data_IF_450824751953
#
_entry.id   IF_450824751953
#
_cell.length_a   1.000
_cell.length_b   1.000
_cell.length_c   1.000
_cell.angle_alpha   90.00
_cell.angle_beta   90.00
_cell.angle_gamma   90.00
#
_symmetry.space_group_name_H-M   'P 1'
#
loop_
_entity.id
_entity.type
_entity.pdbx_description
1 polymer ?
#
# COMPACT_ATOMS: atom_id res chain seq x y z
N UNK A 1 -5.23 36.02 8.75
CA UNK A 1 -6.03 34.03 8.25
C UNK A 1 -5.13 33.50 8.93
N UNK A 2 -5.96 32.69 9.61
CA UNK A 2 -5.25 31.55 11.23
C UNK A 2 -4.80 30.35 10.51
N UNK A 3 -2.98 30.10 10.98
CA UNK A 3 -2.45 29.30 11.24
C UNK A 3 -3.17 27.54 10.34
N UNK A 4 -4.51 27.50 11.31
CA UNK A 4 -5.31 26.54 10.51
C UNK A 4 -5.55 26.51 9.08
N UNK A 5 -5.97 27.44 8.04
CA UNK A 5 -6.22 28.02 7.37
C UNK A 5 -4.90 27.52 6.41
N UNK A 6 -3.75 28.06 6.78
CA UNK A 6 -2.68 27.77 5.81
C UNK A 6 -2.48 26.09 5.88
N UNK A 7 -2.66 25.88 7.05
CA UNK A 7 -1.93 24.20 7.40
C UNK A 7 -3.28 23.30 6.26
N UNK A 8 -3.86 23.64 6.17
CA UNK A 8 -5.06 22.92 5.32
C UNK A 8 -5.18 23.22 3.50
N UNK A 9 -4.51 23.98 3.54
CA UNK A 9 -4.38 24.93 1.80
C UNK A 9 -3.16 23.46 1.60
N UNK A 10 -2.12 23.48 2.62
CA UNK A 10 -0.78 22.97 2.74
C UNK A 10 -0.97 21.11 2.67
N UNK A 11 -1.68 21.18 2.76
CA UNK A 11 -1.97 19.52 2.53
C UNK A 11 -2.90 19.10 1.56
N UNK A 12 -3.50 19.83 1.29
CA UNK A 12 -4.57 19.84 -0.17
C UNK A 12 -3.72 19.81 -1.27
N UNK A 13 -2.64 20.67 -1.44
CA UNK A 13 -2.36 20.73 -2.50
C UNK A 13 -0.76 19.42 -2.43
N UNK A 14 -0.86 19.04 -1.44
CA UNK A 14 0.27 17.88 -1.27
C UNK A 14 -0.87 16.96 -1.97
N UNK A 15 -1.81 16.25 -1.42
CA UNK A 15 -2.79 15.15 -1.60
C UNK A 15 -2.44 15.43 -3.40
N UNK A 16 -2.93 16.63 -4.18
CA UNK A 16 -3.30 16.63 -5.15
C UNK A 16 -2.00 16.34 -6.36
N UNK A 17 -0.80 16.56 -5.44
CA UNK A 17 0.30 16.01 -6.48
C UNK A 17 0.63 14.57 -6.07
N UNK A 18 0.94 13.99 -4.89
CA UNK A 18 0.37 12.35 -4.56
C UNK A 18 -0.27 12.04 -5.87
N UNK A 19 -1.49 12.51 -5.95
CA UNK A 19 -2.10 11.63 -7.00
C UNK A 19 -1.90 11.70 -8.63
N UNK A 20 -0.90 12.40 -8.67
CA UNK A 20 -0.50 12.34 -10.01
C UNK A 20 -0.11 11.22 -10.46
N UNK A 21 1.17 10.45 -9.17
CA UNK A 21 1.48 9.29 -9.56
C UNK A 21 0.56 7.63 -9.44
N UNK A 22 -1.03 8.50 -9.08
CA UNK A 22 -1.60 6.83 -9.29
C UNK A 22 -1.09 6.75 -10.49
N UNK A 23 -1.11 5.09 -10.52
CA UNK A 23 -1.28 4.36 -11.95
C UNK A 23 -3.00 4.58 -12.72
N UNK A 24 -2.47 5.15 -13.74
CA UNK A 24 -3.51 5.47 -15.24
C UNK A 24 -3.39 4.93 -15.98
N UNK A 25 -4.49 4.47 -16.79
CA UNK A 25 -4.07 3.71 -18.43
C UNK A 25 -3.11 4.79 -19.25
N UNK A 26 -3.06 6.42 -18.74
CA UNK A 26 -2.20 7.05 -19.53
C UNK A 26 -0.65 7.37 -19.19
N UNK A 27 -0.50 6.40 -17.80
CA UNK A 27 1.24 6.83 -17.59
C UNK A 27 1.85 6.23 -18.34
N UNK A 28 3.58 6.38 -18.34
CA UNK A 28 4.51 6.35 -19.37
C UNK A 28 4.50 4.88 -19.10
N UNK A 29 5.01 4.05 -20.10
CA UNK A 29 5.21 2.54 -20.33
C UNK A 29 6.54 2.10 -18.74
N UNK A 30 6.79 2.88 -18.69
CA UNK A 30 7.92 2.42 -17.16
C UNK A 30 7.23 2.67 -16.59
N UNK A 31 6.46 3.29 -16.01
CA UNK A 31 5.43 3.07 -14.47
C UNK A 31 4.59 2.44 -14.76
N UNK A 32 4.16 1.62 -16.04
CA UNK A 32 3.45 0.85 -16.43
C UNK A 32 4.12 -0.72 -15.73
N UNK A 33 5.40 -1.02 -16.59
CA UNK A 33 5.82 -2.05 -16.58
C UNK A 33 7.02 -2.71 -14.85
N UNK A 34 7.34 -1.50 -14.14
CA UNK A 34 7.75 -1.11 -13.20
C UNK A 34 6.28 -1.99 -12.05
N UNK A 35 5.23 -1.39 -12.23
CA UNK A 35 4.52 -2.60 -11.47
C UNK A 35 3.93 -3.69 -11.78
N UNK A 36 4.08 -3.83 -13.43
CA UNK A 36 3.54 -5.14 -13.56
C UNK A 36 4.84 -6.13 -13.10
N UNK A 37 6.15 -6.09 -13.40
CA UNK A 37 7.40 -6.66 -13.07
C UNK A 37 7.29 -6.65 -11.17
N UNK A 38 6.94 -5.91 -10.31
CA UNK A 38 6.64 -5.99 -9.40
C UNK A 38 5.63 -6.85 -8.82
N UNK A 39 4.19 -6.95 -9.30
CA UNK A 39 3.55 -7.82 -8.85
C UNK A 39 3.60 -9.61 -9.71
N UNK A 40 4.46 -9.43 -10.68
CA UNK A 40 5.01 -10.78 -11.00
C UNK A 40 6.12 -10.91 -9.96
N UNK A 41 6.84 -10.33 -9.67
CA UNK A 41 8.03 -10.79 -8.25
C UNK A 41 7.14 -11.17 -6.95
N UNK A 42 5.66 -10.60 -6.92
CA UNK A 42 5.06 -10.71 -5.66
C UNK A 42 4.62 -12.18 -5.92
N UNK A 43 4.10 -12.76 -6.74
CA UNK A 43 3.53 -13.89 -7.42
C UNK A 43 4.40 -14.83 -7.18
N UNK A 44 5.74 -15.02 -7.75
CA UNK A 44 6.84 -15.42 -7.75
C UNK A 44 7.21 -15.99 -6.24
N UNK A 45 7.08 -14.96 -5.01
CA UNK A 45 7.51 -14.87 -4.22
C UNK A 45 6.54 -15.79 -3.11
N UNK A 46 5.33 -15.55 -4.19
CA UNK A 46 4.33 -16.37 -2.47
C UNK A 46 3.76 -17.69 -3.92
N UNK A 47 4.94 -18.28 -4.73
CA UNK A 47 4.52 -19.50 -5.58
C UNK A 47 4.72 -20.64 -4.66
N UNK A 48 3.49 -21.46 -4.95
CA UNK A 48 4.01 -22.73 -3.63
C UNK A 48 2.75 -22.54 -2.78
N UNK A 49 2.26 -21.69 -2.24
CA UNK A 49 1.22 -21.43 -1.26
C UNK A 49 0.10 -21.23 -2.11
N UNK A 50 -1.09 -22.48 -1.78
CA UNK A 50 -2.81 -22.07 -2.16
C UNK A 50 -3.02 -21.17 -1.73
N UNK A 51 -4.67 -20.36 -2.61
CA UNK A 51 -5.26 -19.95 -1.92
C UNK A 51 -5.20 -18.45 -2.22
N UNK A 52 -6.11 -17.43 -1.99
CA UNK A 52 -6.07 -16.12 -2.23
C UNK A 52 -5.12 -15.78 -0.95
N UNK A 53 -4.17 -14.13 -1.35
CA UNK A 53 -3.60 -13.37 -0.85
C UNK A 53 -3.54 -12.45 0.29
N UNK A 54 -3.12 -12.03 1.64
CA UNK A 54 -2.57 -11.07 1.84
C UNK A 54 -1.30 -10.40 2.15
N UNK A 55 -1.24 -9.22 1.55
CA UNK A 55 -0.20 -8.63 1.31
C UNK A 55 0.04 -7.70 2.06
N UNK A 56 0.85 -7.38 3.01
CA UNK A 56 1.02 -6.00 3.76
C UNK A 56 2.13 -5.09 3.04
N UNK A 57 1.60 -3.85 2.86
CA UNK A 57 2.82 -2.69 2.40
C UNK A 57 3.10 -1.69 3.49
N UNK A 58 4.49 -1.52 3.84
CA UNK A 58 4.93 -0.68 4.76
C UNK A 58 6.27 0.20 4.60
N UNK A 59 6.55 0.56 5.20
CA UNK A 59 7.98 1.20 5.27
C UNK A 59 8.75 1.70 6.65
N UNK A 60 9.83 1.75 6.65
CA UNK A 60 10.65 2.15 7.69
C UNK A 60 10.30 3.31 8.50
N UNK A 61 9.94 4.96 8.03
CA UNK A 61 9.75 6.35 8.43
C UNK A 61 8.36 6.56 7.42
N UNK A 62 8.22 7.31 7.78
CA UNK A 62 6.99 8.62 7.06
C UNK A 62 7.56 9.03 5.82
N UNK A 63 6.48 9.20 5.01
CA UNK A 63 6.78 10.31 3.17
C UNK A 63 8.02 8.77 2.41
N UNK A 64 7.71 7.74 2.49
CA UNK A 64 8.32 6.90 1.83
C UNK A 64 7.76 6.49 0.26
N UNK A 65 6.31 6.61 0.60
CA UNK A 65 5.31 6.41 -0.98
C UNK A 65 4.98 5.12 -0.42
N UNK A 66 4.49 4.36 0.87
CA UNK A 66 3.79 3.48 1.06
C UNK A 66 2.55 3.27 0.43
N UNK A 67 1.79 4.30 0.41
CA UNK A 67 0.38 4.56 0.48
C UNK A 67 0.29 4.52 -1.25
N UNK A 68 0.82 5.50 -2.01
CA UNK A 68 1.31 5.63 -3.11
C UNK A 68 1.41 4.28 -4.03
N UNK A 69 2.44 3.40 -3.54
CA UNK A 69 2.80 1.87 -3.75
C UNK A 69 1.56 0.93 -3.55
N UNK A 70 0.95 0.89 -2.25
CA UNK A 70 -0.50 0.16 -1.77
C UNK A 70 -1.34 0.35 -3.14
N UNK A 71 -1.65 1.60 -3.46
CA UNK A 71 -2.89 1.64 -4.73
C UNK A 71 -2.25 1.60 -5.97
N UNK A 72 -1.37 1.97 -6.09
CA UNK A 72 -0.68 1.13 -7.58
C UNK A 72 -0.18 -0.67 -7.60
N UNK A 73 -0.05 -0.96 -6.61
CA UNK A 73 0.61 -2.34 -6.71
C UNK A 73 -1.23 -2.87 -6.88
N UNK A 74 -2.80 -2.19 -6.23
CA UNK A 74 -3.79 -2.72 -5.98
C UNK A 74 -4.36 -2.85 -8.07
N UNK A 75 -3.81 -1.41 -7.94
CA UNK A 75 -4.32 -0.89 -9.99
C UNK A 75 -4.08 -2.58 -10.25
N UNK A 76 -2.24 -2.19 -10.42
CA UNK A 76 -1.84 -3.52 -10.91
C UNK A 76 -1.94 -4.83 -10.59
N UNK A 77 -2.76 -5.28 -9.84
CA UNK A 77 -3.49 -6.63 -9.28
C UNK A 77 -5.02 -6.64 -10.19
N UNK A 78 -5.65 -5.95 -10.30
CA UNK A 78 -7.09 -6.02 -10.52
C UNK A 78 -6.61 -5.31 -11.98
N UNK A 79 -5.75 -4.89 -12.56
CA UNK A 79 -6.20 -5.21 -14.39
C UNK A 79 -5.71 -6.80 -15.13
N UNK A 80 -5.49 -7.81 -13.96
CA UNK A 80 -5.44 -9.34 -14.32
C UNK A 80 -6.68 -9.87 -13.97
N UNK A 81 -7.88 -9.31 -14.06
CA UNK A 81 -9.26 -9.54 -13.85
C UNK A 81 -9.22 -10.37 -12.41
N UNK A 82 -8.54 -10.17 -11.27
CA UNK A 82 -8.30 -10.67 -10.25
C UNK A 82 -9.04 -9.64 -8.94
N UNK A 83 -9.99 -10.22 -8.42
CA UNK A 83 -10.70 -9.47 -7.70
C UNK A 83 -9.65 -8.71 -6.10
N UNK A 84 -9.66 -7.87 -6.18
CA UNK A 84 -8.53 -7.19 -5.22
C UNK A 84 -9.31 -6.11 -4.40
N UNK A 85 -9.09 -6.05 -2.98
CA UNK A 85 -9.07 -5.08 -1.93
C UNK A 85 -8.16 -4.32 -1.35
N UNK A 86 -8.28 -3.36 -1.15
CA UNK A 86 -7.24 -2.28 -0.97
C UNK A 86 -7.71 -1.51 0.87
N UNK A 87 -7.24 -1.71 1.45
CA UNK A 87 -7.45 -1.62 2.69
C UNK A 87 -6.41 -0.72 3.65
N UNK A 88 -6.96 0.69 4.14
CA UNK A 88 -6.04 1.38 4.70
C UNK A 88 -6.63 1.13 6.15
N UNK A 89 -4.96 0.67 6.46
CA UNK A 89 -4.72 -0.14 8.34
C UNK A 89 -3.35 1.29 8.70
N UNK A 90 -3.19 2.49 8.42
CA UNK A 90 -2.83 3.56 9.07
C UNK A 90 -3.99 4.37 9.73
N UNK A 91 -4.63 4.04 10.55
CA UNK A 91 -5.95 4.55 11.50
C UNK A 91 -5.32 5.49 12.31
N UNK A 92 -3.86 6.03 11.78
CA UNK A 92 -3.67 7.16 12.80
C UNK A 92 -3.37 8.47 11.44
N UNK A 93 -2.87 8.56 10.72
CA UNK A 93 -2.35 9.22 9.64
C UNK A 93 -3.22 8.55 8.22
N UNK A 94 -4.66 8.49 8.24
CA UNK A 94 -5.21 7.74 7.04
C UNK A 94 -5.10 8.44 5.77
N UNK A 95 -4.19 7.62 4.34
CA UNK A 95 -4.31 8.36 3.00
C UNK A 95 -5.48 8.02 2.66
N UNK A 96 -5.77 6.76 2.29
CA UNK A 96 -6.60 6.28 1.10
C UNK A 96 -7.67 6.43 0.23
N UNK A 97 -9.12 7.22 1.68
CA UNK A 97 -10.01 8.08 1.40
C UNK A 97 -9.41 9.37 0.55
N UNK A 98 -8.53 10.34 1.06
CA UNK A 98 -7.93 11.12 0.18
C UNK A 98 -7.10 11.15 -1.34
N UNK A 99 -6.61 10.18 -1.32
CA UNK A 99 -5.91 9.44 -2.23
C UNK A 99 -6.75 9.38 -3.73
N UNK A 100 -7.51 8.48 -3.16
CA UNK A 100 -8.96 7.98 -4.25
C UNK A 100 -10.24 8.95 -4.51
N UNK A 101 -10.09 10.02 -3.62
CA UNK A 101 -10.82 11.26 -3.73
C UNK A 101 -12.83 10.12 -3.08
N UNK A 102 -12.34 9.40 -2.31
CA UNK A 102 -13.52 8.34 -2.02
C UNK A 102 -14.31 9.55 -0.63
N UNK A 103 -15.24 9.58 -0.79
CA UNK A 103 -15.85 10.12 0.85
C UNK A 103 -16.77 8.72 1.40
N UNK A 104 -15.69 8.77 2.44
CA UNK A 104 -16.24 7.10 3.48
C UNK A 104 -16.00 7.50 5.08
N UNK A 105 -17.45 7.75 5.53
CA UNK A 105 -17.94 7.28 7.00
C UNK A 105 -17.51 6.32 7.55
N UNK A 106 -17.82 5.29 7.17
CA UNK A 106 -17.64 4.21 7.64
C UNK A 106 -16.45 3.33 6.66
N UNK A 107 -15.75 2.54 7.72
CA UNK A 107 -13.97 1.75 7.32
C UNK A 107 -13.75 0.96 8.22
N UNK A 108 -12.23 0.63 7.88
CA UNK A 108 -12.26 -0.82 9.06
C UNK A 108 -12.09 -0.22 9.97
N UNK A 109 -11.88 0.39 11.30
CA UNK A 109 -12.38 0.85 12.59
C UNK A 109 -13.78 0.52 12.56
N UNK A 110 -14.57 1.16 11.88
CA UNK A 110 -16.08 0.59 12.23
C UNK A 110 -16.60 -0.51 12.37
N UNK A 111 -16.33 -1.40 11.20
CA UNK A 111 -16.16 -2.74 10.98
C UNK A 111 -15.18 -3.32 11.90
N UNK A 112 -14.15 -3.30 12.77
CA UNK A 112 -13.75 -4.07 13.63
C UNK A 112 -15.10 -3.64 14.86
N UNK A 113 -15.17 -2.89 14.85
CA UNK A 113 -16.25 -2.85 16.19
C UNK A 113 -17.69 -3.07 15.95
N UNK A 114 -18.33 -2.51 15.01
CA UNK A 114 -19.77 -4.01 14.48
C UNK A 114 -19.78 -4.31 12.62
N UNK A 115 -20.02 -5.78 12.87
CA UNK A 115 -18.91 -6.44 12.10
C UNK A 115 -20.30 -6.40 10.71
N UNK A 116 -21.37 -5.92 11.17
CA UNK A 116 -22.44 -5.32 10.31
C UNK A 116 -22.39 -4.48 9.12
N UNK A 117 -21.33 -3.50 9.53
CA UNK A 117 -21.20 -2.51 9.07
C UNK A 117 -20.28 -2.99 7.45
N UNK A 118 -19.70 -4.15 7.40
CA UNK A 118 -18.72 -4.96 6.17
C UNK A 118 -19.06 -4.30 5.08
N UNK A 119 -20.25 -4.77 4.78
CA UNK A 119 -20.81 -4.42 3.08
C UNK A 119 -20.66 -2.91 3.13
N UNK A 120 -20.99 -2.35 3.60
CA UNK A 120 -21.28 -0.38 3.86
C UNK A 120 -19.53 0.34 3.52
N UNK A 121 -19.05 -0.53 3.90
CA UNK A 121 -17.33 -0.17 4.03
C UNK A 121 -16.37 -0.49 2.84
N UNK A 122 -17.14 -1.39 2.39
CA UNK A 122 -16.12 -1.91 0.89
C UNK A 122 -16.98 -0.73 -0.05
N UNK A 123 -15.86 -0.35 -0.30
CA UNK A 123 -16.64 0.85 -2.03
C UNK A 123 -15.86 0.53 -2.80
N UNK A 124 -16.71 0.73 -3.97
CA UNK A 124 -16.34 0.10 -5.34
C UNK A 124 -15.65 1.44 -5.81
N UNK A 125 -14.28 1.10 -7.13
CA UNK A 125 -13.65 2.05 -7.31
C UNK A 125 -14.06 2.40 -8.73
N UNK A 126 -13.36 3.46 -9.19
CA UNK A 126 -13.17 3.64 -11.18
C UNK A 126 -12.48 2.83 -11.62
N UNK A 127 -11.69 1.61 -11.15
CA UNK A 127 -10.80 0.54 -11.74
C UNK A 127 -11.98 -0.70 -11.39
N UNK A 128 -11.84 -1.56 -12.37
CA UNK A 128 -12.64 -2.66 -12.65
C UNK A 128 -12.22 -3.51 -11.82
N UNK A 129 -12.49 -4.62 -11.38
CA UNK A 129 -12.02 -5.66 -10.11
C UNK A 129 -11.38 -4.94 -8.56
N UNK A 130 -11.27 -3.57 -8.49
CA UNK A 130 -11.00 -2.98 -7.53
C UNK A 130 -11.73 -2.81 -6.11
N UNK A 131 -11.81 -2.89 -5.33
CA UNK A 131 -12.76 -2.37 -3.57
C UNK A 131 -11.52 -1.34 -3.19
N UNK A 132 -12.22 -0.34 -2.37
CA UNK A 132 -11.30 0.14 -1.08
C UNK A 132 -12.43 0.40 0.00
N UNK A 133 -11.94 -0.68 1.50
CA UNK A 133 -11.67 -0.41 2.52
C UNK A 133 -11.71 0.81 2.78
N UNK A 134 -11.39 2.12 3.81
CA UNK A 134 -10.80 3.26 4.34
C UNK A 134 -10.82 3.06 5.30
N UNK A 135 -9.86 3.66 6.24
CA UNK A 135 -9.85 3.12 7.78
C UNK A 135 -10.80 3.75 8.62
N UNK A 136 -12.37 4.24 8.11
CA UNK A 136 -13.19 4.98 9.05
C UNK A 136 -12.75 6.16 10.04
N UNK A 137 -13.55 5.80 11.03
CA UNK A 137 -13.26 6.73 12.39
C UNK A 137 -11.76 6.27 13.15
N UNK A 138 -10.77 7.42 13.14
CA UNK A 138 -9.98 6.90 14.26
C UNK A 138 -9.81 6.94 15.74
N UNK A 139 -9.93 5.47 16.13
CA UNK A 139 -9.84 5.19 17.49
C UNK A 139 -9.11 5.38 17.84
N UNK A 140 -9.39 5.14 19.65
CA UNK A 140 -7.89 6.11 20.84
C UNK A 140 -6.96 4.87 20.56
N UNK A 141 -7.57 3.35 20.64
CA UNK A 141 -6.26 2.27 20.25
C UNK A 141 -6.33 1.14 19.11
N UNK A 142 -5.63 2.13 18.46
CA UNK A 142 -5.11 1.47 16.88
C UNK A 142 -4.69 0.20 16.97
N UNK A 143 -3.65 0.06 17.61
CA UNK A 143 -3.05 -1.17 17.86
C UNK A 143 -3.85 -2.46 18.49
N UNK A 144 -4.22 -2.55 19.27
CA UNK A 144 -5.11 -3.03 20.04
C UNK A 144 -6.07 -3.46 19.26
N UNK A 145 -6.62 -2.52 17.96
CA UNK A 145 -8.02 -2.84 16.99
C UNK A 145 -7.36 -3.65 16.20
N UNK A 146 -6.37 -3.76 15.57
CA UNK A 146 -5.31 -4.40 14.49
C UNK A 146 -5.05 -5.28 15.24
N UNK A 147 -4.47 -5.60 16.08
CA UNK A 147 -4.39 -6.74 16.99
C UNK A 147 -5.22 -7.64 17.37
N UNK A 148 -6.79 -7.45 17.46
CA UNK A 148 -7.51 -8.48 17.64
C UNK A 148 -8.10 -9.39 16.71
N UNK A 149 -8.76 -10.13 17.86
CA UNK A 149 -9.20 -11.66 16.44
C UNK A 149 -10.37 -10.91 15.96
N UNK A 150 -11.13 -10.04 16.14
CA UNK A 150 -11.68 -9.80 15.29
C UNK A 150 -11.25 -9.29 14.01
N UNK A 151 -9.94 -8.68 13.93
CA UNK A 151 -9.20 -8.29 12.50
C UNK A 151 -8.90 -9.84 12.25
N UNK A 152 -8.31 -10.44 12.70
CA UNK A 152 -7.63 -12.00 12.36
C UNK A 152 -9.48 -12.72 11.55
N UNK A 153 -10.61 -12.85 12.35
CA UNK A 153 -11.63 -12.98 11.35
C UNK A 153 -12.17 -12.50 10.17
N UNK A 154 -12.38 -11.15 10.13
CA UNK A 154 -12.41 -9.96 8.87
C UNK A 154 -11.51 -10.28 7.71
N UNK A 155 -10.01 -10.75 8.06
CA UNK A 155 -9.09 -10.88 7.30
C UNK A 155 -9.51 -12.37 6.03
N UNK A 156 -9.50 -13.28 7.42
CA UNK A 156 -9.62 -14.81 6.70
C UNK A 156 -11.23 -14.77 5.77
N UNK A 157 -12.40 -13.92 6.58
CA UNK A 157 -13.55 -13.93 5.82
C UNK A 157 -13.57 -12.99 4.39
N UNK A 158 -12.85 -12.45 4.11
CA UNK A 158 -12.05 -11.16 2.80
C UNK A 158 -11.29 -12.02 2.02
N UNK A 159 -10.90 -13.23 2.28
CA UNK A 159 -9.99 -14.11 1.61
C UNK A 159 -11.01 -15.14 0.94
N UNK A 160 -11.97 -15.30 1.64
CA UNK A 160 -12.65 -16.15 0.79
C UNK A 160 -13.01 -15.71 -0.38
N UNK A 161 -13.67 -14.05 -0.50
CA UNK A 161 -13.83 -13.15 -1.70
C UNK A 161 -13.15 -12.60 -2.65
N UNK A 162 -11.48 -11.91 -1.54
CA UNK A 162 -10.60 -11.35 -2.52
C UNK A 162 -9.91 -12.52 -2.87
N UNK A 163 -8.93 -12.11 -4.44
CA UNK A 163 -7.72 -12.90 -4.67
C UNK A 163 -6.50 -12.49 -4.39
N UNK A 164 -6.68 -10.62 -3.82
CA UNK A 164 -5.94 -10.79 -3.17
C UNK A 164 -6.35 -9.11 -2.17
N UNK A 165 -5.79 -9.33 -0.97
CA UNK A 165 -6.28 -8.07 -0.12
C UNK A 165 -4.91 -7.44 0.40
N UNK A 166 -4.69 -6.26 -0.11
CA UNK A 166 -3.72 -5.31 0.20
C UNK A 166 -3.95 -4.17 1.22
N UNK A 167 -3.03 -4.68 2.56
CA UNK A 167 -3.11 -3.90 3.14
C UNK A 167 -2.25 -2.50 3.73
N UNK A 168 -2.30 -1.11 3.31
CA UNK A 168 -1.85 0.05 3.20
C UNK A 168 -1.34 0.19 5.07
N UNK A 169 -0.13 -0.01 5.57
CA UNK A 169 -0.04 0.01 6.93
C UNK A 169 1.13 1.11 7.52
N UNK A 170 0.78 1.80 8.68
CA UNK A 170 1.95 2.85 9.40
C UNK A 170 3.28 2.61 9.20
N UNK A 171 4.58 3.52 9.48
CA UNK A 171 5.96 2.57 8.97
C UNK A 171 6.21 2.22 10.61
N UNK A 172 7.03 1.02 10.16
CA UNK A 172 7.37 0.03 11.67
C UNK A 172 8.24 0.68 12.64
N UNK A 173 8.97 1.64 12.06
CA UNK A 173 9.90 2.39 13.33
C UNK A 173 8.77 3.48 14.03
N UNK A 174 7.51 3.43 13.46
CA UNK A 174 6.91 4.71 14.78
C UNK A 174 6.03 4.51 15.08
N UNK A 175 5.45 2.86 15.09
CA UNK A 175 4.55 2.15 15.62
C UNK A 175 4.09 0.73 15.54
N UNK A 176 3.55 -0.14 16.18
CA UNK A 176 3.61 -1.34 16.46
C UNK A 176 2.82 -1.99 15.18
N UNK A 177 1.57 -1.28 15.19
CA UNK A 177 0.65 -1.44 13.95
C UNK A 177 0.99 -2.21 12.82
N UNK A 178 1.98 -1.90 12.06
CA UNK A 178 2.24 -2.39 11.24
C UNK A 178 3.27 -3.93 11.34
N UNK A 179 3.41 -4.34 12.04
CA UNK A 179 4.78 -5.33 12.98
C UNK A 179 3.03 -6.86 13.47
N UNK A 180 2.05 -5.95 13.92
CA UNK A 180 1.20 -6.53 14.71
C UNK A 180 0.04 -7.37 13.67
N UNK A 181 -0.20 -6.51 12.52
CA UNK A 181 -0.59 -6.91 11.53
C UNK A 181 0.21 -7.50 10.02
N UNK A 182 1.63 -7.61 10.30
CA UNK A 182 2.66 -8.40 9.54
C UNK A 182 2.77 -10.27 9.92
N UNK A 183 2.16 -10.57 10.81
CA UNK A 183 1.65 -11.53 11.39
C UNK A 183 0.42 -12.52 10.73
N UNK A 184 -0.37 -11.88 10.55
CA UNK A 184 -1.75 -11.95 9.54
C UNK A 184 -1.99 -11.63 8.36
N UNK A 185 -0.25 -11.37 7.92
CA UNK A 185 -0.44 -11.54 6.44
C UNK A 185 0.71 -12.08 5.64
N UNK A 186 0.48 -13.12 4.67
CA UNK A 186 1.09 -13.55 3.79
C UNK A 186 2.37 -13.59 3.09
N UNK A 187 2.76 -12.01 3.82
CA UNK A 187 4.01 -11.40 3.13
C UNK A 187 3.97 -9.79 3.42
N UNK A 188 5.11 -9.16 3.38
CA UNK A 188 5.25 -7.94 3.74
C UNK A 188 6.06 -7.32 2.29
N UNK A 189 5.60 -6.46 1.56
CA UNK A 189 6.30 -5.25 0.44
C UNK A 189 6.72 -4.45 1.27
N UNK A 190 8.65 -3.94 1.31
CA UNK A 190 8.78 -2.94 2.22
C UNK A 190 9.12 -2.09 1.65
N UNK A 191 8.50 -0.80 1.58
CA UNK A 191 9.16 0.76 0.53
C UNK A 191 10.46 1.09 1.08
N UNK A 192 11.15 1.90 0.21
CA UNK A 192 12.36 2.66 0.61
C UNK A 192 12.12 3.65 -0.96
N UNK A 193 12.49 4.75 0.07
CA UNK A 193 12.72 6.22 -0.82
C UNK A 193 14.46 6.50 -1.07
N UNK A 194 14.48 6.26 -2.47
CA UNK A 194 15.69 6.92 -2.83
C UNK A 194 16.09 8.28 -2.46
N UNK A 195 17.38 8.58 -1.72
CA UNK A 195 17.68 9.97 -1.33
C UNK A 195 16.87 9.93 -0.21
N UNK A 196 16.35 9.29 0.34
CA UNK A 196 15.04 9.85 1.80
C UNK A 196 14.98 8.94 2.87
N UNK A 197 15.47 7.96 2.23
CA UNK A 197 15.48 6.91 3.66
C UNK A 197 17.09 6.81 4.21
N UNK A 198 17.07 6.48 5.29
CA UNK A 198 18.28 6.33 6.06
C UNK A 198 18.55 4.97 5.92
N UNK A 199 19.57 4.13 5.80
CA UNK A 199 19.90 2.98 6.29
C UNK A 199 19.62 2.50 7.42
N UNK A 200 20.29 3.17 8.34
CA UNK A 200 20.18 2.43 9.94
C UNK A 200 18.57 2.28 10.29
N UNK A 201 17.58 3.11 9.74
CA UNK A 201 16.26 3.31 10.18
C UNK A 201 15.44 2.09 9.14
N UNK A 202 16.55 2.18 7.75
CA UNK A 202 15.64 0.84 6.79
C UNK A 202 16.01 -0.67 8.05
N UNK A 203 17.42 -0.96 8.43
CA UNK A 203 17.68 -1.79 9.12
C UNK A 203 17.54 -2.05 10.58
N UNK A 204 16.55 -1.24 11.39
CA UNK A 204 15.93 -1.20 12.40
C UNK A 204 14.70 -1.41 12.05
N UNK A 205 13.60 -1.28 10.93
CA UNK A 205 12.34 -1.82 10.58
C UNK A 205 12.78 -3.17 9.88
N UNK A 206 13.39 -3.53 8.89
CA UNK A 206 13.68 -4.66 8.74
C UNK A 206 13.99 -5.98 10.25
N UNK A 207 15.10 -5.44 11.02
CA UNK A 207 15.17 -6.71 12.15
C UNK A 207 13.94 -6.45 13.18
N UNK A 208 12.82 -5.43 13.34
CA UNK A 208 11.54 -5.70 13.92
C UNK A 208 11.06 -6.91 13.24
N UNK A 209 10.75 -6.22 11.89
CA UNK A 209 9.67 -7.65 10.91
C UNK A 209 10.28 -8.84 11.36
N UNK A 210 11.95 -9.11 11.44
CA UNK A 210 12.63 -10.92 11.38
C UNK A 210 12.02 -11.19 12.27
N UNK A 211 12.56 -10.17 13.64
CA UNK A 211 12.24 -10.77 14.99
C UNK A 211 10.79 -11.16 15.19
N UNK A 212 9.14 -10.48 14.46
CA UNK A 212 8.13 -11.08 14.98
C UNK A 212 7.99 -12.41 13.14
N UNK A 213 9.17 -12.82 13.11
CA UNK A 213 9.24 -14.38 11.78
C UNK A 213 8.32 -13.95 10.59
N UNK A 214 8.63 -11.88 9.93
CA UNK A 214 7.24 -11.96 9.25
C UNK A 214 8.18 -12.55 7.24
N UNK A 215 7.15 -12.89 6.51
CA UNK A 215 8.10 -13.01 5.05
C UNK A 215 8.05 -11.09 4.40
N UNK A 216 9.43 -11.23 4.45
CA UNK A 216 9.52 -10.22 3.21
C UNK A 216 9.54 -10.83 1.62
N UNK A 217 8.56 -9.86 1.30
CA UNK A 217 8.18 -10.01 -0.04
C UNK A 217 9.34 -9.97 -1.13
N UNK A 218 9.77 -8.31 -0.49
CA UNK A 218 10.78 -8.00 -1.45
C UNK A 218 10.64 -6.33 -1.27
N UNK A 219 11.92 -5.97 -1.67
CA UNK A 219 11.99 -4.24 -1.76
C UNK A 219 11.41 -3.26 -2.88
N UNK A 220 10.71 -2.25 -2.54
CA UNK A 220 10.72 -1.34 -3.51
C UNK A 220 11.39 -0.28 -3.27
N UNK A 221 12.11 0.31 -4.40
CA UNK A 221 13.03 1.44 -4.15
C UNK A 221 11.71 2.56 -4.75
N UNK A 222 11.16 3.48 -4.47
CA UNK A 222 10.52 4.51 -4.31
C UNK A 222 11.21 5.66 -4.87
N UNK A 223 10.58 6.70 -5.79
CA UNK A 223 11.48 8.00 -5.88
C UNK A 223 12.48 8.11 -6.65
N UNK A 224 13.05 6.93 -7.38
CA UNK A 224 14.51 7.00 -7.87
C UNK A 224 13.37 7.86 -9.48
N UNK A 225 14.89 8.79 -9.52
CA UNK A 225 15.08 10.07 -10.77
C UNK A 225 15.65 9.42 -12.05
N UNK A 226 14.80 8.88 -12.82
CA UNK A 226 15.24 8.35 -14.09
C UNK A 226 16.00 9.16 -14.98
N UNK A 227 16.33 10.03 -14.72
CA UNK A 227 17.06 12.00 -15.11
C UNK A 227 18.27 11.81 -14.72
N UNK A 228 18.53 11.72 -13.45
CA UNK A 228 19.63 11.50 -12.85
C UNK A 228 21.03 10.36 -12.88
N UNK A 229 21.09 9.67 -13.76
CA UNK A 229 22.31 8.54 -14.21
C UNK A 229 22.28 7.78 -13.06
N UNK A 230 21.32 7.90 -11.86
CA UNK A 230 21.76 6.64 -11.03
C UNK A 230 21.39 5.09 -11.49
N UNK A 231 21.34 4.26 -9.92
CA UNK A 231 21.15 2.43 -10.30
C UNK A 231 19.81 2.49 -10.98
N UNK A 232 20.07 2.30 -11.96
CA UNK A 232 19.39 1.50 -13.19
C UNK A 232 19.41 2.45 -14.70
N UNK A 233 20.12 2.81 -14.87
CA UNK A 233 19.83 4.18 -16.02
C UNK A 233 20.55 2.71 -17.23
N UNK A 234 20.82 1.94 -16.92
CA UNK A 234 21.58 1.56 -17.98
C UNK A 234 20.40 -0.02 -18.59
N UNK A 235 19.31 -0.38 -17.58
CA UNK A 235 18.52 -0.73 -17.82
C UNK A 235 17.22 -0.22 -18.90
N UNK A 236 17.03 0.85 -18.24
CA UNK A 236 16.62 2.65 -18.36
C UNK A 236 16.64 2.63 -20.33
N UNK A 237 18.18 3.00 -20.56
CA UNK A 237 18.71 2.96 -21.70
C UNK A 237 18.63 1.71 -22.94
N UNK A 238 18.36 0.84 -22.28
CA UNK A 238 18.43 -0.49 -22.88
C UNK A 238 16.44 -0.38 -23.33
N UNK A 239 16.03 -0.22 -22.82
CA UNK A 239 14.45 0.02 -22.71
C UNK A 239 14.05 0.87 -23.94
N UNK A 240 14.66 2.01 -23.85
CA UNK A 240 14.21 3.10 -24.83
C UNK A 240 14.87 2.87 -26.02
N UNK A 241 15.58 1.83 -26.22
CA UNK A 241 16.10 1.22 -27.50
C UNK A 241 15.20 0.29 -28.33
N UNK A 242 14.43 -0.23 -27.21
CA UNK A 242 13.32 -1.37 -27.93
C UNK A 242 12.08 -0.25 -28.23
N UNK A 243 11.52 0.65 -27.99
CA UNK A 243 10.70 1.70 -28.83
C UNK A 243 10.80 1.92 -30.31
N UNK A 244 11.70 1.80 -30.56
CA UNK A 244 12.31 2.02 -31.98
C UNK A 244 11.47 0.66 -33.07
N UNK A 245 11.16 -0.29 -32.32
CA UNK A 245 10.80 -1.64 -32.95
C UNK A 245 8.94 -1.54 -32.87
N UNK A 246 8.54 -0.46 -32.96
CA UNK A 246 6.90 -1.00 -33.58
C UNK A 246 6.92 0.14 -33.53
#
# INVERSE_FOLDING_TARGET
>A
MSKRTKKRSTESISILEERKHLLTQKDDFFTQEAYKTLRSNIIFSLTGEEGNKIIQVTSAMMSEGKSITSVNLAISFAQTDRKVLLIDCDLRRPKLASLLSLGANVGLSNVLVDHTLLEQAILPTKVPNLSVMTSGEIPPNPSELLGSKRMTALLEELRQVYHYVILDTPPVNMVTDAVVLASRSDGVLFVVRAGHSEKGSVQDAVEQLEYAKVKILGYVLNGVDSERGGYGSGKYRRYKKYKGYG
#
